data_IF_285870468670
#
_entry.id   IF_285870468670
#
_cell.length_a   1.000
_cell.length_b   1.000
_cell.length_c   1.000
_cell.angle_alpha   90.00
_cell.angle_beta   90.00
_cell.angle_gamma   90.00
#
_symmetry.space_group_name_H-M   'P 1'
#
loop_
_entity.id
_entity.type
_entity.pdbx_description
1 polymer ?
#
# COMPACT_ATOMS: atom_id res chain seq x y z
N UNK A 1 2.31 6.10 -8.24
CA UNK A 1 3.23 6.48 -6.73
C UNK A 1 2.14 5.40 -5.82
N UNK A 2 2.94 4.50 -4.76
CA UNK A 2 2.44 3.59 -4.05
C UNK A 2 3.15 3.53 -2.42
N UNK A 3 1.85 3.69 -2.04
CA UNK A 3 1.63 4.08 -0.16
C UNK A 3 1.44 3.41 0.39
N UNK A 4 2.34 2.90 1.43
CA UNK A 4 1.98 1.64 2.33
C UNK A 4 2.00 2.37 4.05
N UNK A 5 0.68 2.34 5.01
CA UNK A 5 1.06 2.69 6.20
C UNK A 5 1.06 1.33 6.86
N UNK A 6 2.45 0.97 7.47
CA UNK A 6 2.72 -0.37 8.11
C UNK A 6 2.19 -0.39 9.13
N UNK A 7 1.38 0.55 10.19
CA UNK A 7 1.01 0.46 11.46
C UNK A 7 -0.65 -0.03 11.07
N UNK A 8 -1.32 0.31 10.06
CA UNK A 8 -2.43 0.19 9.60
C UNK A 8 -2.69 -0.87 8.74
N UNK A 9 -1.54 -0.67 7.96
CA UNK A 9 -2.28 -2.01 6.87
C UNK A 9 -2.48 -1.10 5.30
N UNK A 10 -2.66 -0.08 5.86
CA UNK A 10 -3.75 0.94 5.03
C UNK A 10 -2.67 1.28 3.27
N UNK A 11 -3.22 0.48 2.14
CA UNK A 11 -2.33 0.64 0.62
C UNK A 11 -3.11 1.92 0.14
N UNK A 12 -2.22 2.68 -0.57
CA UNK A 12 -2.85 3.75 -1.36
C UNK A 12 -1.84 3.69 -2.19
N UNK A 13 -3.00 3.80 -3.77
CA UNK A 13 -2.03 4.40 -5.01
C UNK A 13 -3.05 5.51 -5.41
N UNK A 14 -1.86 6.25 -6.00
CA UNK A 14 -2.07 7.69 -6.72
C UNK A 14 -1.27 7.68 -7.61
N UNK A 15 -1.97 8.96 -8.65
CA UNK A 15 -1.22 9.32 -9.66
C UNK A 15 0.12 9.78 -9.56
N UNK A 16 0.93 10.20 -10.49
CA UNK A 16 2.06 11.18 -10.01
C UNK A 16 1.83 12.79 -8.95
N UNK A 17 0.64 13.28 -10.15
CA UNK A 17 -0.22 14.50 -9.51
C UNK A 17 -0.71 14.50 -8.44
N UNK A 18 -0.71 13.08 -7.51
CA UNK A 18 -1.05 13.57 -6.10
C UNK A 18 -2.43 13.60 -6.01
N UNK A 19 -3.24 12.54 -7.05
CA UNK A 19 -4.70 12.42 -7.18
C UNK A 19 -4.77 10.91 -6.48
N UNK A 20 -5.65 10.72 -5.84
CA UNK A 20 -5.82 9.19 -5.38
C UNK A 20 -6.47 8.59 -6.32
N UNK A 21 -5.85 7.12 -6.80
CA UNK A 21 -7.00 6.34 -7.98
C UNK A 21 -7.05 5.50 -6.67
N UNK A 22 -6.66 4.49 -5.58
CA UNK A 22 -7.37 3.74 -4.72
C UNK A 22 -6.70 3.28 -3.69
N UNK A 23 -7.97 2.46 -3.00
CA UNK A 23 -6.71 2.03 -1.37
C UNK A 23 -7.72 0.99 -0.76
N UNK A 24 -7.21 0.60 -0.07
CA UNK A 24 -7.44 -1.05 0.29
C UNK A 24 -6.50 -1.21 1.68
N UNK A 25 -7.00 -2.07 2.87
CA UNK A 25 -6.40 -2.61 3.70
C UNK A 25 -5.96 -3.86 3.50
N UNK A 26 -4.52 -3.73 3.91
CA UNK A 26 -3.77 -5.50 3.16
C UNK A 26 -4.32 -6.44 4.43
N UNK A 27 -4.25 -7.61 4.53
CA UNK A 27 -4.36 -8.25 5.76
C UNK A 27 -2.56 -8.67 5.86
N UNK A 28 -2.58 -9.11 6.98
CA UNK A 28 -1.07 -9.40 8.13
C UNK A 28 0.07 -10.26 6.81
N UNK A 29 -0.36 -10.90 6.02
CA UNK A 29 0.08 -11.77 4.81
C UNK A 29 0.58 -10.89 3.86
N UNK A 30 -0.56 -10.30 3.28
CA UNK A 30 0.05 -9.51 2.35
C UNK A 30 0.53 -7.91 2.44
N UNK A 31 0.82 -7.43 4.08
CA UNK A 31 1.40 -6.64 4.38
C UNK A 31 2.85 -6.88 4.28
N UNK A 32 3.14 -7.96 5.27
CA UNK A 32 4.29 -8.79 4.89
C UNK A 32 5.33 -8.64 3.86
N UNK A 33 4.44 -9.50 2.57
CA UNK A 33 5.33 -9.32 1.31
C UNK A 33 5.43 -7.78 0.84
N UNK A 34 4.73 -6.75 1.31
CA UNK A 34 5.04 -5.51 0.66
C UNK A 34 6.10 -5.19 1.58
N UNK A 35 6.01 -5.07 2.47
CA UNK A 35 7.13 -4.65 3.51
C UNK A 35 8.34 -5.22 3.13
N UNK A 36 8.48 -6.84 3.06
CA UNK A 36 9.89 -7.10 2.50
C UNK A 36 10.34 -7.43 1.48
N UNK A 37 9.46 -7.07 -0.04
CA UNK A 37 9.50 -7.35 -1.17
C UNK A 37 9.17 -6.34 -1.75
N UNK A 38 8.65 -5.68 -1.69
CA UNK A 38 7.70 -4.30 -1.91
C UNK A 38 7.03 -4.65 -3.09
N UNK A 39 6.34 -6.33 -2.97
CA UNK A 39 5.13 -6.41 -3.89
C UNK A 39 4.15 -6.92 -2.89
N UNK A 40 2.45 -6.99 -3.62
CA UNK A 40 1.93 -8.47 -2.72
C UNK A 40 2.01 -9.77 -3.22
#
# INVERSE_FOLDING_TARGET
MHYVNPKTGLNVISTPSGNVISGWKLNSSQLKNVINRGSL
#
